data_IF_956653603695
#
_entry.id   IF_956653603695
#
_cell.length_a   1.000
_cell.length_b   1.000
_cell.length_c   1.000
_cell.angle_alpha   90.00
_cell.angle_beta   90.00
_cell.angle_gamma   90.00
#
_symmetry.space_group_name_H-M   'P 1'
#
loop_
_entity.id
_entity.type
_entity.pdbx_description
1 polymer ?
#
# COMPACT_ATOMS: atom_id res chain seq x y z
N UNK A 1 -16.71 -8.03 6.78
CA UNK A 1 -15.19 -7.90 5.86
C UNK A 1 -14.01 -8.66 6.36
N UNK A 2 -13.54 -9.00 5.65
CA UNK A 2 -12.19 -9.26 5.04
C UNK A 2 -11.55 -8.57 3.86
N UNK A 3 -10.03 -8.67 5.44
CA UNK A 3 -9.17 -7.73 4.11
C UNK A 3 -9.27 -7.90 2.76
N UNK A 4 -9.88 -7.26 1.87
CA UNK A 4 -9.43 -7.41 0.73
C UNK A 4 -8.14 -7.38 0.34
N UNK A 5 -7.51 -6.33 0.58
CA UNK A 5 -5.74 -5.48 0.01
C UNK A 5 -4.71 -6.41 1.64
N UNK A 6 -4.02 -6.67 1.06
CA UNK A 6 -2.61 -6.94 1.95
C UNK A 6 -1.46 -6.38 1.15
N UNK A 7 -0.32 -5.96 2.27
CA UNK A 7 0.37 -4.72 1.88
C UNK A 7 1.73 -5.34 3.00
N UNK A 8 2.96 -5.70 2.02
CA UNK A 8 3.90 -6.13 2.33
C UNK A 8 5.15 -4.94 2.94
N UNK A 9 5.25 -4.43 4.31
CA UNK A 9 5.83 -3.48 5.15
C UNK A 9 7.31 -4.08 5.01
N UNK A 10 7.42 -5.46 5.13
CA UNK A 10 8.32 -6.20 5.27
C UNK A 10 9.73 -5.75 4.26
N UNK A 11 9.73 -5.46 3.52
CA UNK A 11 10.25 -5.48 2.33
C UNK A 11 10.53 -3.64 1.68
N UNK A 12 9.78 -2.73 2.32
CA UNK A 12 10.15 -1.34 2.26
C UNK A 12 11.62 -1.00 2.84
N UNK A 13 11.84 -1.28 3.79
CA UNK A 13 13.35 -1.52 4.26
C UNK A 13 14.55 -2.04 2.94
N UNK A 14 14.55 -2.95 3.15
CA UNK A 14 15.49 -3.93 2.62
C UNK A 14 15.10 -3.71 0.56
N UNK A 15 14.41 -3.48 0.09
CA UNK A 15 13.88 -3.07 -1.10
C UNK A 15 13.06 -1.88 -1.64
N UNK A 16 12.88 -1.02 -0.82
CA UNK A 16 12.69 0.22 -1.13
C UNK A 16 11.17 0.94 -1.83
N UNK A 17 10.24 -0.95 -1.17
CA UNK A 17 9.00 -0.52 -1.96
C UNK A 17 7.96 -1.31 -0.83
N UNK A 18 7.07 -1.24 -1.48
CA UNK A 18 5.60 -1.47 -0.53
C UNK A 18 4.68 -2.32 -1.66
N UNK A 19 5.02 -3.59 -2.11
CA UNK A 19 4.11 -4.32 -2.56
C UNK A 19 2.09 -4.26 -2.05
N UNK A 20 1.59 -3.70 -2.98
CA UNK A 20 0.12 -4.15 -2.66
C UNK A 20 -0.72 -4.99 -3.77
N UNK A 21 -1.36 -6.62 -2.95
CA UNK A 21 -2.62 -6.56 -3.88
C UNK A 21 -3.77 -7.33 -3.00
N UNK A 22 -4.45 -8.64 -3.74
CA UNK A 22 -5.72 -8.00 -3.35
C UNK A 22 -5.23 -10.15 -2.94
N UNK A 23 -6.00 -9.87 -1.59
CA UNK A 23 -5.63 -11.14 -0.56
C UNK A 23 -6.21 -11.82 -1.26
N UNK A 24 -7.42 -12.19 -1.87
CA UNK A 24 -8.09 -13.10 -2.62
C UNK A 24 -7.57 -13.63 -3.94
N UNK A 25 -6.92 -12.72 -4.31
CA UNK A 25 -6.35 -12.95 -6.05
C UNK A 25 -5.21 -13.07 -5.75
N UNK A 26 -4.22 -14.63 -4.99
CA UNK A 26 -2.98 -14.50 -4.65
C UNK A 26 -2.11 -14.35 -5.96
N UNK A 27 -2.52 -15.26 -7.21
CA UNK A 27 -2.18 -15.49 -8.51
C UNK A 27 -2.04 -14.18 -9.10
N UNK A 28 -3.24 -13.18 -8.80
CA UNK A 28 -2.97 -11.82 -9.57
C UNK A 28 -2.04 -11.13 -9.12
N UNK A 29 -1.74 -9.87 -9.99
CA UNK A 29 -0.67 -9.02 -9.84
C UNK A 29 -0.85 -7.82 -8.44
N UNK A 30 0.48 -7.67 -7.95
CA UNK A 30 0.61 -6.87 -6.89
C UNK A 30 0.96 -5.37 -7.76
N UNK A 31 0.42 -4.44 -7.34
CA UNK A 31 0.97 -3.02 -7.39
C UNK A 31 2.27 -2.31 -6.18
N UNK A 32 3.08 -2.31 -7.42
CA UNK A 32 4.63 -1.84 -6.12
C UNK A 32 4.78 -0.36 -6.45
N UNK A 33 4.68 -0.01 -4.92
CA UNK A 33 4.54 1.65 -4.79
C UNK A 33 5.69 1.76 -4.07
N UNK A 34 6.62 3.15 -4.14
CA UNK A 34 7.81 3.24 -3.90
C UNK A 34 7.57 3.62 -2.45
N UNK A 35 8.28 3.08 -1.32
CA UNK A 35 8.32 3.16 0.44
C UNK A 35 8.19 4.92 0.39
N UNK A 36 8.69 5.61 -0.16
CA UNK A 36 8.94 6.91 -0.01
C UNK A 36 7.03 7.46 -0.11
N UNK A 37 6.07 7.26 -1.66
CA UNK A 37 5.61 7.33 -1.89
C UNK A 37 4.13 6.97 -1.00
N UNK A 38 4.39 5.70 -0.51
CA UNK A 38 3.31 5.20 0.42
C UNK A 38 3.44 5.89 1.64
N UNK A 39 4.28 6.29 2.17
CA UNK A 39 4.08 7.15 3.39
C UNK A 39 3.84 8.82 3.09
N UNK A 40 4.37 8.61 2.17
CA UNK A 40 3.53 10.02 2.04
C UNK A 40 1.78 10.28 1.70
N UNK A 41 1.42 9.15 0.98
CA UNK A 41 0.10 8.63 0.69
C UNK A 41 -0.39 8.66 1.98
N UNK A 42 0.20 7.88 2.99
CA UNK A 42 -0.67 7.34 4.29
C UNK A 42 -0.18 8.49 5.33
N UNK A 43 0.47 9.68 5.47
CA UNK A 43 0.88 10.60 5.91
C UNK A 43 -0.54 12.16 5.70
N UNK A 44 -0.99 12.09 4.03
CA UNK A 44 -1.70 12.90 3.43
C UNK A 44 -3.46 11.77 4.03
N UNK A 45 -3.53 11.02 4.21
CA UNK A 45 -4.89 10.42 4.62
C UNK A 45 -5.03 10.81 5.84
N UNK A 46 -3.94 10.46 6.73
CA UNK A 46 -3.90 10.92 7.63
C UNK A 46 -4.34 12.54 8.38
N UNK A 47 -3.98 13.45 7.45
CA UNK A 47 -3.92 14.68 8.06
C UNK A 47 -5.45 14.96 7.41
N UNK A 48 -5.97 14.10 6.31
CA UNK A 48 -6.90 14.74 6.35
C UNK A 48 -7.34 15.09 4.59
N UNK A 49 -5.87 15.65 4.12
CA UNK A 49 -5.77 15.65 3.16
C UNK A 49 -6.00 15.49 1.89
N UNK A 50 -6.69 14.24 1.71
CA UNK A 50 -6.55 12.96 0.75
C UNK A 50 -8.27 12.71 0.97
N UNK A 51 -8.87 13.46 1.45
CA UNK A 51 -10.62 13.35 1.09
C UNK A 51 -11.10 13.08 -0.25
N UNK A 52 -12.19 12.46 -0.19
CA UNK A 52 -13.33 12.77 -1.29
C UNK A 52 -14.05 13.80 -1.94
N UNK A 53 -13.75 13.90 -3.04
CA UNK A 53 -14.12 15.45 -3.55
C UNK A 53 -15.54 14.96 -3.79
#
# INVERSE_FOLDING_TARGET
GGQCVEVATNLAAPHGVVPIRDSKNVTGPALTVPAAAFSAFVAGVRAGDLGTA
#
